data_IF_857868962249
#
_entry.id   IF_857868962249
#
_cell.length_a   1.000
_cell.length_b   1.000
_cell.length_c   1.000
_cell.angle_alpha   90.00
_cell.angle_beta   90.00
_cell.angle_gamma   90.00
#
_symmetry.space_group_name_H-M   'P 1'
#
loop_
_entity.id
_entity.type
_entity.pdbx_description
1 polymer ?
#
# COMPACT_ATOMS: atom_id res chain seq x y z
N UNK A 1 -9.05 -21.23 -2.60
CA UNK A 1 -7.95 -20.04 -2.16
C UNK A 1 -8.66 -18.92 -3.46
N UNK A 2 -9.34 -18.39 -2.95
CA UNK A 2 -9.38 -16.99 -3.80
C UNK A 2 -8.57 -15.60 -4.21
N UNK A 3 -7.67 -15.96 -4.95
CA UNK A 3 -7.17 -15.43 -6.14
C UNK A 3 -7.48 -13.88 -6.24
N UNK A 4 -7.25 -13.09 -5.38
CA UNK A 4 -7.78 -11.37 -6.00
C UNK A 4 -6.82 -11.58 -6.30
N UNK A 5 -6.97 -11.30 -7.66
CA UNK A 5 -5.54 -10.31 -8.56
C UNK A 5 -5.92 -9.06 -8.96
N UNK A 6 -5.80 -8.11 -7.80
CA UNK A 6 -5.87 -6.59 -7.43
C UNK A 6 -4.63 -6.15 -8.45
N UNK A 7 -5.66 -5.54 -9.32
CA UNK A 7 -4.84 -5.41 -10.99
C UNK A 7 -3.66 -3.71 -10.29
N UNK A 8 -3.01 -3.75 -11.22
CA UNK A 8 -1.44 -2.93 -10.95
C UNK A 8 -2.04 -1.72 -10.83
N UNK A 9 -2.21 -0.61 -10.06
CA UNK A 9 -2.55 0.57 -9.43
C UNK A 9 -2.65 1.85 -10.88
N UNK A 10 -2.17 1.20 -11.96
CA UNK A 10 -2.53 2.49 -12.72
C UNK A 10 -3.82 2.23 -13.33
N UNK A 11 -4.68 1.29 -13.17
CA UNK A 11 -6.07 1.65 -14.15
C UNK A 11 -7.31 1.59 -13.82
N UNK A 12 -7.23 2.69 -12.41
CA UNK A 12 -8.47 2.96 -11.84
C UNK A 12 -8.92 4.12 -12.34
N UNK A 13 -9.47 4.63 -13.23
CA UNK A 13 -9.68 5.83 -13.58
C UNK A 13 -11.48 6.74 -12.77
N UNK A 14 -11.44 6.83 -11.91
CA UNK A 14 -12.43 7.78 -11.33
C UNK A 14 -12.21 9.10 -11.38
N UNK A 15 -13.63 9.81 -11.95
CA UNK A 15 -13.89 11.27 -12.42
C UNK A 15 -14.48 11.81 -10.55
N UNK A 16 -13.71 13.41 -10.77
CA UNK A 16 -13.62 14.32 -9.86
C UNK A 16 -12.57 15.30 -9.96
N UNK A 17 -12.56 16.20 -10.61
CA UNK A 17 -11.67 17.02 -10.96
C UNK A 17 -10.93 17.76 -9.96
N UNK A 18 -11.25 18.48 -9.12
CA UNK A 18 -10.84 19.34 -8.11
C UNK A 18 -10.23 18.53 -6.56
N UNK A 19 -11.57 17.56 -6.14
CA UNK A 19 -11.06 16.88 -4.80
C UNK A 19 -9.50 15.96 -5.50
N UNK A 20 -9.70 15.37 -6.54
CA UNK A 20 -8.40 14.92 -6.97
C UNK A 20 -7.09 15.95 -7.09
N UNK A 21 -7.37 17.05 -7.41
CA UNK A 21 -6.19 18.10 -7.51
C UNK A 21 -5.61 18.20 -6.27
N UNK A 22 -6.15 18.26 -5.39
CA UNK A 22 -5.93 18.53 -3.81
C UNK A 22 -5.67 17.36 -3.02
N UNK A 23 -5.55 15.61 -3.82
CA UNK A 23 -5.34 14.37 -2.85
C UNK A 23 -6.29 14.03 -2.21
N UNK A 24 -7.08 14.65 -1.48
CA UNK A 24 -8.34 14.79 -0.82
C UNK A 24 -9.34 13.41 -1.06
N UNK A 25 -8.43 12.24 -1.63
CA UNK A 25 -9.78 11.47 -2.15
C UNK A 25 -9.33 9.81 -0.81
N UNK A 26 -9.06 9.89 0.42
CA UNK A 26 -8.19 9.49 0.80
C UNK A 26 -9.65 8.32 1.99
N UNK A 27 -10.39 8.66 2.20
CA UNK A 27 -11.83 8.60 2.66
C UNK A 27 -13.02 8.54 1.56
N UNK A 28 -12.87 8.66 0.16
CA UNK A 28 -13.89 8.21 -0.48
C UNK A 28 -13.60 6.63 -0.98
N UNK A 29 -14.95 6.14 -0.87
CA UNK A 29 -15.38 4.53 -2.00
C UNK A 29 -14.49 4.36 -3.00
N UNK A 30 -13.85 3.02 -2.94
CA UNK A 30 -13.35 2.68 -4.27
C UNK A 30 -14.36 2.22 -4.69
N UNK A 31 -14.97 2.50 -6.42
CA UNK A 31 -15.93 1.69 -7.04
C UNK A 31 -15.29 1.45 -8.04
N UNK A 32 -15.56 -0.07 -8.72
CA UNK A 32 -15.37 -0.74 -9.41
C UNK A 32 -16.99 -1.01 -10.35
N UNK A 33 -16.73 0.05 -11.64
CA UNK A 33 -18.39 -0.72 -12.36
C UNK A 33 -19.22 -0.22 -11.98
N UNK A 34 -19.43 1.14 -10.75
CA UNK A 34 -20.61 1.57 -10.49
C UNK A 34 -20.79 0.31 -8.51
N UNK A 35 -19.76 -0.43 -8.08
CA UNK A 35 -19.87 -0.95 -6.97
C UNK A 35 -19.13 -0.80 -6.33
N UNK A 36 -19.15 -0.46 -5.14
CA UNK A 36 -18.31 0.29 -3.98
C UNK A 36 -17.48 -1.29 -3.43
N UNK A 37 -16.07 -1.54 -3.21
CA UNK A 37 -15.34 -2.50 -3.46
C UNK A 37 -15.42 -2.81 -1.78
N UNK A 38 -15.73 -3.98 -1.89
CA UNK A 38 -16.34 -4.27 -0.37
C UNK A 38 -15.39 -5.37 -0.05
N UNK A 39 -14.90 -5.12 1.27
CA UNK A 39 -14.06 -6.61 2.06
C UNK A 39 -14.87 -6.58 3.46
N UNK A 40 -14.63 -7.78 3.50
CA UNK A 40 -15.58 -8.16 4.98
C UNK A 40 -16.66 -7.21 5.08
N UNK A 41 -17.78 -6.88 4.33
CA UNK A 41 -18.66 -5.89 4.50
C UNK A 41 -18.51 -4.78 4.53
N UNK A 42 -17.03 -3.99 4.56
CA UNK A 42 -17.10 -2.44 5.01
C UNK A 42 -16.60 -2.10 3.66
N UNK A 43 -17.17 -1.16 3.06
CA UNK A 43 -16.73 -0.16 1.99
C UNK A 43 -15.05 -0.09 2.29
N UNK A 44 -14.46 -0.30 1.07
CA UNK A 44 -12.92 0.45 1.35
C UNK A 44 -12.66 1.44 0.24
N UNK A 45 -12.29 2.47 1.33
CA UNK A 45 -11.78 4.07 0.99
C UNK A 45 -10.39 3.66 0.15
N UNK A 46 -9.85 4.72 -0.39
CA UNK A 46 -8.40 4.79 -0.64
C UNK A 46 -7.62 4.62 0.54
N UNK A 47 -7.80 5.63 1.68
CA UNK A 47 -6.54 5.16 2.47
C UNK A 47 -6.51 3.30 2.80
N UNK A 48 -7.56 2.83 3.05
CA UNK A 48 -7.66 1.18 3.52
C UNK A 48 -6.83 0.29 2.50
N UNK A 49 -7.05 1.01 1.03
CA UNK A 49 -5.53 0.18 0.25
C UNK A 49 -4.51 0.39 -0.02
N UNK A 50 -4.22 2.09 0.70
CA UNK A 50 -2.13 1.65 0.98
C UNK A 50 -2.31 0.73 2.12
N UNK A 51 -2.57 0.96 2.81
CA UNK A 51 -2.80 0.11 4.51
C UNK A 51 -2.31 -0.78 3.27
N UNK A 52 -3.10 -1.90 2.99
CA UNK A 52 -3.60 -3.15 2.13
C UNK A 52 -1.90 -3.64 1.11
N UNK A 53 -1.42 -2.34 0.41
CA UNK A 53 -0.42 -2.02 -0.01
C UNK A 53 0.64 -2.26 0.73
N UNK A 54 0.48 -1.58 1.73
CA UNK A 54 1.91 -2.15 2.67
C UNK A 54 1.65 -3.10 3.06
N UNK A 55 0.99 -3.60 4.01
CA UNK A 55 0.53 -4.91 4.11
C UNK A 55 1.61 -5.82 3.73
N UNK A 56 1.07 -5.71 2.02
CA UNK A 56 2.09 -6.79 1.35
C UNK A 56 3.68 -6.31 0.31
N UNK A 57 3.82 -5.76 1.37
CA UNK A 57 5.57 -5.68 1.38
C UNK A 57 5.82 -6.06 2.85
N UNK A 58 7.29 -6.44 2.24
CA UNK A 58 8.31 -6.57 3.32
C UNK A 58 8.25 -6.08 4.57
N UNK A 59 7.83 -6.05 5.73
CA UNK A 59 7.94 -5.16 6.85
C UNK A 59 9.46 -4.57 7.20
N UNK A 60 9.28 -3.42 7.24
CA UNK A 60 10.42 -2.67 7.76
C UNK A 60 11.11 -2.25 8.77
N UNK A 61 11.87 -1.88 9.61
CA UNK A 61 12.29 -1.57 11.17
C UNK A 61 12.36 -0.07 11.39
N UNK A 62 11.19 -0.24 12.23
CA UNK A 62 10.50 1.63 12.69
C UNK A 62 11.59 1.30 13.91
N UNK A 63 12.05 2.43 14.87
CA UNK A 63 12.20 2.34 16.39
C UNK A 63 12.69 0.93 16.70
N UNK A 64 12.29 0.40 17.31
CA UNK A 64 12.10 -1.02 18.17
C UNK A 64 11.28 -2.11 17.47
N UNK A 65 10.61 -1.33 16.12
CA UNK A 65 9.29 -2.54 15.80
C UNK A 65 9.22 -2.85 14.22
N UNK A 66 9.12 -3.75 13.97
CA UNK A 66 9.08 -4.30 12.77
C UNK A 66 7.84 -4.11 12.12
N UNK A 67 7.34 -3.12 11.06
CA UNK A 67 6.23 -2.01 10.97
C UNK A 67 5.94 -3.02 9.39
N UNK A 68 4.47 -3.08 9.45
CA UNK A 68 3.81 -3.72 8.40
C UNK A 68 2.58 -2.86 7.95
N UNK A 69 2.45 -2.37 8.17
CA UNK A 69 0.78 -1.48 7.87
C UNK A 69 -0.34 -1.55 8.43
N UNK A 70 -0.28 -2.71 8.69
CA UNK A 70 -1.57 -3.18 9.44
C UNK A 70 -1.91 -3.42 11.04
N UNK A 71 -0.86 -4.35 11.12
CA UNK A 71 -0.39 -5.34 13.09
C UNK A 71 -0.47 -4.31 13.64
N UNK A 72 -0.40 -2.86 13.79
CA UNK A 72 -0.46 -1.66 15.28
C UNK A 72 -1.93 -1.24 14.71
N UNK A 73 -3.18 -1.70 14.20
CA UNK A 73 -4.12 -1.46 14.39
C UNK A 73 -5.37 -2.08 14.70
N UNK A 74 -6.42 -2.09 15.23
CA UNK A 74 -7.38 -2.87 15.87
C UNK A 74 -8.37 -2.72 14.92
N UNK A 75 -8.21 -3.32 13.63
CA UNK A 75 -9.78 -2.84 12.39
C UNK A 75 -10.17 -4.01 11.98
N UNK A 76 -11.54 -3.84 12.36
CA UNK A 76 -12.40 -5.01 11.54
C UNK A 76 -12.32 -5.09 9.87
N UNK A 77 -12.12 -3.91 9.27
CA UNK A 77 -11.24 -3.51 8.17
C UNK A 77 -10.18 -4.63 7.74
N UNK A 78 -9.43 -4.72 8.37
CA UNK A 78 -8.09 -5.48 8.24
C UNK A 78 -7.81 -7.30 8.98
N UNK A 79 -8.49 -6.94 10.08
CA UNK A 79 -8.43 -8.27 11.07
C UNK A 79 -9.96 -8.88 11.58
N UNK A 80 -10.21 -10.33 11.20
CA UNK A 80 -10.99 -10.97 11.52
C UNK A 80 -11.40 -11.06 12.63
N UNK A 81 -10.63 -10.92 13.84
CA UNK A 81 -11.17 -11.13 15.11
C UNK A 81 -10.21 -9.73 15.95
N UNK A 82 -10.36 -9.13 17.15
CA UNK A 82 -9.65 -8.35 17.60
C UNK A 82 -8.29 -8.97 18.26
N UNK A 83 -7.23 -8.29 17.51
CA UNK A 83 -5.44 -8.58 17.87
C UNK A 83 -5.00 -7.54 19.05
N UNK A 84 -4.14 -8.14 19.55
CA UNK A 84 -3.18 -7.74 20.47
C UNK A 84 -2.23 -6.20 19.05
N UNK A 85 -2.55 -5.14 19.57
CA UNK A 85 -1.64 -4.24 18.68
C UNK A 85 0.63 -4.89 18.73
N UNK A 86 0.58 -5.35 17.85
CA UNK A 86 1.62 -5.64 18.35
C UNK A 86 2.91 -4.49 18.24
N UNK A 87 2.86 -3.30 17.98
CA UNK A 87 3.24 -2.03 17.85
C UNK A 87 2.51 -0.93 18.34
N UNK A 88 2.51 0.37 17.67
CA UNK A 88 1.92 1.19 18.11
C UNK A 88 1.45 1.99 16.81
N UNK A 89 -0.18 1.77 15.97
CA UNK A 89 -0.77 1.97 14.76
C UNK A 89 -0.10 3.63 14.35
N UNK A 90 -0.18 3.87 14.91
CA UNK A 90 0.70 5.29 14.35
C UNK A 90 1.97 4.99 13.69
N UNK A 91 2.97 3.91 13.71
CA UNK A 91 3.65 3.44 13.16
C UNK A 91 3.52 2.90 11.76
N UNK A 92 2.35 2.22 11.29
CA UNK A 92 1.73 2.15 10.43
C UNK A 92 1.23 3.02 9.42
N UNK A 93 0.72 4.37 10.44
CA UNK A 93 0.33 5.56 9.69
C UNK A 93 1.53 6.44 9.26
N UNK A 94 2.77 6.47 10.13
CA UNK A 94 3.78 6.92 9.46
C UNK A 94 4.28 6.37 7.84
N UNK A 95 4.25 4.86 7.70
CA UNK A 95 5.05 3.88 6.81
C UNK A 95 3.99 4.28 5.54
N UNK A 96 2.86 4.17 5.86
CA UNK A 96 1.65 4.85 4.86
C UNK A 96 1.58 6.27 4.05
N UNK A 97 1.92 6.76 5.19
CA UNK A 97 2.04 8.38 4.71
C UNK A 97 3.26 8.16 3.55
N UNK A 98 4.30 7.69 3.85
CA UNK A 98 5.87 7.54 2.71
C UNK A 98 5.05 6.92 1.19
N UNK A 99 4.90 5.61 1.73
CA UNK A 99 3.97 5.53 0.59
C UNK A 99 2.92 6.24 -0.34
N UNK A 100 2.09 6.87 0.38
CA UNK A 100 1.49 7.23 -0.14
C UNK A 100 1.81 8.62 -1.21
N UNK A 101 2.76 9.40 -0.61
CA UNK A 101 3.72 10.24 -0.91
C UNK A 101 4.47 9.47 -2.25
N UNK A 102 5.05 8.89 -2.20
CA UNK A 102 5.96 7.82 -3.35
C UNK A 102 5.31 7.55 -4.57
N UNK A 103 4.08 6.62 -4.06
CA UNK A 103 3.13 6.12 -5.03
C UNK A 103 2.10 7.16 -5.99
N UNK A 104 1.81 8.14 -5.02
CA UNK A 104 0.61 9.25 -5.75
C UNK A 104 1.35 9.94 -5.11
N UNK A 105 2.21 10.87 -5.62
CA UNK A 105 2.75 11.93 -5.05
C UNK A 105 1.49 13.38 -5.67
N UNK A 106 1.04 14.35 -4.20
CA UNK A 106 0.03 15.31 -4.28
C UNK A 106 0.74 15.87 -3.10
N UNK A 107 0.15 17.76 -3.52
CA UNK A 107 0.41 18.43 -2.22
C UNK A 107 0.12 17.94 -0.41
N UNK A 108 -1.12 17.32 -0.72
CA UNK A 108 -1.87 16.76 0.52
C UNK A 108 -0.64 15.75 1.10
N UNK A 109 -0.40 14.80 -0.29
CA UNK A 109 0.00 13.71 0.68
C UNK A 109 1.61 14.23 1.15
N UNK A 110 2.53 14.81 0.61
CA UNK A 110 3.74 15.89 0.91
C UNK A 110 3.37 16.21 2.52
N UNK A 111 2.28 17.43 2.24
CA UNK A 111 1.81 17.70 3.49
C UNK A 111 2.22 16.85 5.00
N UNK A 112 1.19 15.21 4.34
CA UNK A 112 1.18 14.33 5.31
C UNK A 112 2.41 13.88 5.67
N UNK A 113 2.78 12.90 4.61
CA UNK A 113 4.73 13.06 4.99
C UNK A 113 6.04 13.51 5.79
N UNK A 114 5.27 15.15 5.51
CA UNK A 114 6.03 16.08 6.78
C UNK A 114 5.49 16.11 8.12
N UNK A 115 4.34 15.74 8.12
CA UNK A 115 3.39 15.84 9.20
C UNK A 115 4.04 14.74 10.26
N UNK A 116 4.50 13.52 9.08
CA UNK A 116 4.97 12.15 9.63
C UNK A 116 6.32 11.94 10.02
N UNK A 117 7.07 12.78 8.97
CA UNK A 117 8.78 12.48 9.75
C UNK A 117 9.09 13.48 10.38
N UNK A 118 8.01 14.31 10.83
CA UNK A 118 8.27 15.40 12.36
C UNK A 118 8.36 14.83 13.55
N UNK A 119 6.83 13.96 13.39
CA UNK A 119 6.28 13.01 14.26
C UNK A 119 7.54 12.18 14.49
N UNK A 120 7.78 11.33 13.36
CA UNK A 120 9.05 10.29 13.90
C UNK A 120 10.15 10.75 14.39
N UNK A 121 10.42 11.56 14.55
CA UNK A 121 11.67 12.56 15.25
C UNK A 121 11.59 12.56 16.53
N UNK A 122 10.01 12.68 16.53
CA UNK A 122 9.79 13.23 18.56
C UNK A 122 10.01 12.30 19.01
N UNK A 123 9.84 11.03 18.43
CA UNK A 123 10.07 9.66 18.74
C UNK A 123 11.14 8.88 18.81
N UNK A 124 12.53 9.81 18.40
CA UNK A 124 13.40 9.64 17.92
C UNK A 124 14.20 8.14 16.91
N UNK A 125 12.89 8.22 15.91
CA UNK A 125 13.11 7.85 15.08
C UNK A 125 13.66 8.29 13.37
N UNK A 126 14.63 7.41 13.09
CA UNK A 126 15.50 8.40 11.95
C UNK A 126 14.06 8.25 10.84
N UNK A 127 13.44 9.26 10.17
CA UNK A 127 12.92 9.48 9.49
C UNK A 127 13.52 8.65 7.73
N UNK A 128 14.57 9.22 7.55
CA UNK A 128 15.14 9.27 6.25
C UNK A 128 15.61 8.03 6.11
N UNK A 129 16.05 6.83 7.31
CA UNK A 129 16.49 5.20 7.59
C UNK A 129 15.26 4.96 7.19
N UNK A 130 13.96 5.63 7.71
CA UNK A 130 12.86 4.75 7.30
C UNK A 130 12.18 4.95 5.96
N UNK A 131 12.51 5.94 5.31
CA UNK A 131 12.20 6.21 3.65
C UNK A 131 12.89 5.04 3.03
N UNK A 132 14.50 5.35 3.29
CA UNK A 132 15.68 4.74 2.13
C UNK A 132 14.78 2.99 2.33
N UNK A 133 14.70 2.41 3.28
CA UNK A 133 14.15 0.56 3.64
C UNK A 133 13.13 0.31 2.99
N UNK A 134 11.79 1.59 3.40
CA UNK A 134 10.27 1.16 2.10
C UNK A 134 10.58 1.35 1.08
N UNK A 135 11.75 2.53 0.28
CA UNK A 135 12.26 2.54 -0.84
C UNK A 135 12.82 1.27 -1.65
N UNK A 136 13.81 0.81 -0.88
CA UNK A 136 14.09 -0.72 -1.20
C UNK A 136 13.63 -1.82 -1.03
N UNK A 137 12.16 -2.04 -0.34
CA UNK A 137 11.19 -3.03 -0.25
C UNK A 137 10.37 -2.49 -1.26
N UNK A 138 9.99 -1.43 -1.85
CA UNK A 138 9.02 -0.97 -2.56
C UNK A 138 9.72 -1.30 -4.36
N UNK A 139 11.35 -1.53 -4.64
CA UNK A 139 11.64 -1.50 -5.69
C UNK A 139 11.60 -2.72 -6.02
N UNK A 140 12.00 -3.68 -4.30
CA UNK A 140 12.24 -5.29 -5.25
C UNK A 140 11.00 -5.61 -4.62
N UNK A 141 9.87 -5.06 -4.62
CA UNK A 141 8.44 -5.54 -4.87
C UNK A 141 7.95 -5.65 -6.27
N UNK A 142 8.81 -4.00 -7.03
CA UNK A 142 8.19 -3.74 -8.53
C UNK A 142 8.99 -4.86 -9.45
N UNK A 143 10.46 -4.93 -8.66
CA UNK A 143 11.36 -6.09 -9.77
C UNK A 143 10.54 -7.48 -9.39
N UNK A 144 10.25 -8.01 -8.49
CA UNK A 144 9.49 -9.29 -8.32
C UNK A 144 8.17 -9.22 -9.34
N UNK A 145 7.01 -8.78 -9.12
CA UNK A 145 6.18 -8.29 -10.27
C UNK A 145 6.65 -7.98 -11.64
N UNK A 146 7.80 -7.86 -12.06
CA UNK A 146 8.09 -6.94 -13.35
C UNK A 146 8.39 -9.07 -14.03
N UNK A 147 9.38 -9.46 -12.65
CA UNK A 147 9.89 -11.03 -12.96
C UNK A 147 8.84 -11.71 -12.73
N UNK A 148 8.06 -12.05 -12.34
CA UNK A 148 6.96 -12.88 -12.56
C UNK A 148 5.81 -12.46 -13.89
N UNK A 149 5.69 -11.60 -14.18
CA UNK A 149 4.87 -11.28 -15.71
C UNK A 149 6.14 -11.71 -16.23
N UNK A 150 7.17 -11.13 -16.77
CA UNK A 150 8.06 -11.53 -17.49
C UNK A 150 7.97 -12.99 -17.84
N UNK A 151 8.18 -13.66 -16.93
CA UNK A 151 8.22 -14.74 -16.56
C UNK A 151 6.96 -15.88 -17.33
N UNK A 152 6.09 -15.44 -17.19
CA UNK A 152 4.27 -15.58 -17.59
C UNK A 152 4.60 -15.31 -19.18
N UNK A 153 4.95 -13.96 -19.16
CA UNK A 153 5.00 -13.76 -20.88
C UNK A 153 5.90 -14.76 -22.02
N UNK A 154 7.51 -15.50 -20.79
CA UNK A 154 8.38 -16.10 -22.18
C UNK A 154 7.55 -17.55 -21.70
N UNK A 155 6.89 -17.64 -20.67
CA UNK A 155 5.72 -19.21 -21.18
C UNK A 155 4.68 -19.45 -21.80
N UNK A 156 4.16 -18.00 -22.44
CA UNK A 156 3.26 -17.88 -23.06
C UNK A 156 3.74 -17.94 -24.63
N UNK A 157 5.21 -17.26 -24.90
CA UNK A 157 5.69 -16.99 -26.44
C UNK A 157 6.61 -18.24 -26.45
N UNK A 158 7.00 -19.15 -25.27
CA UNK A 158 7.70 -20.55 -25.68
C UNK A 158 7.17 -21.05 -27.09
N UNK A 159 7.59 -21.04 -28.16
CA UNK A 159 6.30 -22.09 -29.37
C UNK A 159 6.37 -22.83 -29.54
N UNK A 160 5.16 -23.93 -29.41
CA UNK A 160 4.59 -25.38 -29.10
C UNK A 160 5.53 -26.12 -30.21
N UNK A 161 7.13 -26.39 -30.32
CA UNK A 161 7.89 -27.05 -30.97
C UNK A 161 8.77 -27.51 -30.00
N UNK A 162 8.16 -28.67 -29.96
CA UNK A 162 8.64 -30.20 -29.54
C UNK A 162 7.75 -31.65 -29.77
N UNK A 163 7.95 -32.46 -30.73
CA UNK A 163 8.05 -33.63 -30.91
C UNK A 163 6.35 -33.58 -31.32
N UNK A 164 5.73 -34.11 -32.59
CA UNK A 164 6.46 -35.09 -33.71
C UNK A 164 6.12 -34.63 -34.46
#
# INVERSE_FOLDING_TARGET
>A
MILVIIPAPCQLKVRGQIKKLLGCISTEPIKIENSAVKLRGYCLCHHDLYHIEVFYLERIQMGKSKVSGIHGINSPVFHNSTIVPEYDGLLDEARVAFHEWLTRTSAFNTCKAIYWILWLMTRGINPLAVLIRHVRVLQKSEIIFNRKTMLQLDAIAKPLNTNI
#
